data_IF_599206880571
#
_entry.id   IF_599206880571
#
_cell.length_a   1.000
_cell.length_b   1.000
_cell.length_c   1.000
_cell.angle_alpha   90.00
_cell.angle_beta   90.00
_cell.angle_gamma   90.00
#
_symmetry.space_group_name_H-M   'P 1'
#
loop_
_entity.id
_entity.type
_entity.pdbx_description
1 polymer ?
#
# COMPACT_ATOMS: atom_id res chain seq x y z
N UNK A 1 -17.89 -8.74 9.30
CA UNK A 1 -16.98 -7.56 8.55
C UNK A 1 -17.13 -6.20 9.74
N UNK A 2 -15.87 -5.63 9.42
CA UNK A 2 -16.42 -4.40 10.15
C UNK A 2 -17.43 -3.26 9.45
N UNK A 3 -17.67 -2.49 10.37
CA UNK A 3 -18.79 -1.51 9.34
C UNK A 3 -18.30 -1.01 7.90
N UNK A 4 -17.11 -0.34 8.61
CA UNK A 4 -16.17 0.36 7.64
C UNK A 4 -15.94 -0.33 6.22
N UNK A 5 -15.33 -1.70 6.37
CA UNK A 5 -15.11 -2.52 5.14
C UNK A 5 -16.50 -3.12 4.46
N UNK A 6 -17.50 -2.72 5.30
CA UNK A 6 -19.20 -3.24 4.62
C UNK A 6 -19.68 -2.32 3.67
N UNK A 7 -18.92 -0.60 3.97
CA UNK A 7 -19.34 0.38 3.36
C UNK A 7 -18.91 0.53 2.55
N UNK A 8 -17.24 0.49 2.10
CA UNK A 8 -16.45 0.15 1.57
C UNK A 8 -16.34 -0.05 0.02
N UNK A 9 -17.25 -1.58 0.60
CA UNK A 9 -17.64 -2.63 -0.48
C UNK A 9 -18.76 -2.28 -1.57
N UNK A 10 -19.96 -1.96 -0.49
CA UNK A 10 -20.80 -1.26 -1.35
C UNK A 10 -20.53 0.40 -1.73
N UNK A 11 -19.77 1.16 -1.49
CA UNK A 11 -19.45 1.92 -2.27
C UNK A 11 -18.75 1.21 -4.14
N UNK A 12 -17.99 0.82 -3.38
CA UNK A 12 -17.25 0.02 -4.95
C UNK A 12 -18.10 -0.51 -5.64
N UNK A 13 -19.08 -1.34 -5.10
CA UNK A 13 -20.39 -1.96 -5.91
C UNK A 13 -21.20 -0.77 -6.55
N UNK A 14 -21.30 -0.08 -5.71
CA UNK A 14 -22.26 1.08 -6.35
C UNK A 14 -21.39 1.71 -7.66
N UNK A 15 -20.03 2.47 -7.24
CA UNK A 15 -19.70 2.66 -8.51
C UNK A 15 -18.49 1.55 -9.88
N UNK A 16 -19.44 0.33 -9.63
CA UNK A 16 -18.63 -0.60 -10.49
C UNK A 16 -17.34 -0.52 -10.33
N UNK A 17 -16.67 -0.63 -9.26
CA UNK A 17 -15.45 -0.89 -8.60
C UNK A 17 -14.92 -2.35 -7.93
N UNK A 18 -14.55 -3.32 -8.87
CA UNK A 18 -14.22 -4.46 -8.14
C UNK A 18 -13.51 -4.21 -6.77
N UNK A 19 -13.96 -4.52 -5.64
CA UNK A 19 -13.46 -4.62 -4.42
C UNK A 19 -12.83 -6.13 -4.13
N UNK A 20 -11.49 -5.91 -3.35
CA UNK A 20 -10.47 -7.23 -3.22
C UNK A 20 -9.95 -6.92 -1.73
N UNK A 21 -10.05 -7.81 -1.15
CA UNK A 21 -9.74 -8.14 0.15
C UNK A 21 -8.07 -8.65 0.25
N UNK A 22 -7.29 -8.07 0.98
CA UNK A 22 -5.72 -8.01 0.38
C UNK A 22 -5.28 -8.72 2.10
N UNK A 23 -4.57 -9.44 2.53
CA UNK A 23 -4.26 -10.04 3.89
C UNK A 23 -2.50 -9.30 3.99
N UNK A 24 -3.12 -8.59 5.17
CA UNK A 24 -1.89 -7.65 5.58
C UNK A 24 -0.45 -8.04 6.06
N UNK A 25 -0.71 -9.04 6.37
CA UNK A 25 0.98 -9.97 6.86
C UNK A 25 2.24 -9.07 6.30
N UNK A 26 3.19 -8.63 7.53
CA UNK A 26 4.35 -8.03 6.68
C UNK A 26 4.26 -6.33 5.89
N UNK A 27 3.36 -5.81 5.59
CA UNK A 27 2.92 -5.02 4.57
C UNK A 27 3.84 -3.94 5.42
N UNK A 28 3.71 -3.09 6.80
CA UNK A 28 4.22 -2.49 7.38
C UNK A 28 5.57 -2.15 8.01
N UNK A 29 6.11 -3.66 7.99
CA UNK A 29 8.05 -3.32 7.96
C UNK A 29 8.70 -3.98 6.71
N UNK A 30 8.21 -4.57 5.70
CA UNK A 30 8.16 -4.23 4.16
C UNK A 30 8.88 -3.60 3.50
N UNK A 31 9.58 -3.21 2.76
CA UNK A 31 9.95 -1.79 1.93
C UNK A 31 9.32 -2.24 0.46
N UNK A 32 8.66 -0.94 0.45
CA UNK A 32 7.91 -1.26 -0.87
C UNK A 32 9.11 -0.97 -2.06
N UNK A 33 9.93 -0.04 -2.10
CA UNK A 33 10.65 0.48 -2.82
C UNK A 33 12.18 -0.63 -3.04
N UNK A 34 12.33 -1.29 -2.28
CA UNK A 34 13.20 -2.03 -2.29
C UNK A 34 13.12 -3.72 -2.64
N UNK A 35 11.84 -3.51 -2.71
CA UNK A 35 10.81 -4.89 -3.33
C UNK A 35 11.05 -6.10 -2.65
N UNK A 36 11.22 -6.09 -1.15
CA UNK A 36 10.97 -7.11 0.13
C UNK A 36 10.02 -7.86 -0.33
N UNK A 37 10.27 -9.16 0.07
CA UNK A 37 9.48 -10.28 -0.61
C UNK A 37 8.26 -9.95 0.85
N UNK A 38 7.05 -10.61 0.78
CA UNK A 38 6.18 -9.69 1.63
C UNK A 38 5.08 -11.75 1.71
N UNK A 39 5.61 -12.33 2.64
CA UNK A 39 4.59 -13.86 2.56
C UNK A 39 3.54 -13.82 3.00
N UNK A 40 2.49 -14.78 2.54
CA UNK A 40 1.44 -14.64 3.80
C UNK A 40 1.95 -15.17 5.43
N UNK A 41 1.30 -14.44 6.80
CA UNK A 41 1.68 -15.25 7.37
C UNK A 41 1.11 -16.51 7.87
N UNK A 42 2.17 -17.47 7.97
CA UNK A 42 1.37 -18.85 8.50
C UNK A 42 1.88 -19.33 10.18
N UNK A 43 1.31 -19.43 10.92
CA UNK A 43 1.35 -19.72 12.72
C UNK A 43 2.27 -21.02 12.30
N UNK A 44 2.28 -21.71 11.72
CA UNK A 44 3.39 -23.43 11.93
C UNK A 44 4.82 -22.75 11.39
N UNK A 45 4.81 -22.01 10.14
CA UNK A 45 6.38 -21.49 9.97
C UNK A 45 6.32 -19.91 9.63
N UNK A 46 7.21 -19.35 11.01
CA UNK A 46 7.34 -18.35 11.15
C UNK A 46 8.80 -17.82 10.08
N UNK A 47 7.67 -16.26 9.63
CA UNK A 47 8.91 -15.88 8.96
C UNK A 47 10.48 -15.76 9.39
N UNK A 48 11.25 -16.50 8.72
CA UNK A 48 12.57 -15.85 8.88
C UNK A 48 13.41 -14.87 7.91
N UNK A 49 13.29 -14.75 7.27
CA UNK A 49 13.32 -13.82 6.19
C UNK A 49 13.89 -12.00 6.86
N UNK A 50 14.85 -11.04 6.41
CA UNK A 50 15.08 -9.81 6.71
C UNK A 50 14.15 -9.14 5.85
N UNK A 51 13.91 -8.07 6.18
CA UNK A 51 13.52 -6.76 5.48
C UNK A 51 14.24 -5.63 5.52
N UNK A 52 14.58 -5.01 4.16
CA UNK A 52 15.89 -4.76 4.51
C UNK A 52 16.01 -3.41 5.44
N UNK A 53 14.71 -2.53 5.90
CA UNK A 53 14.49 -1.33 6.53
C UNK A 53 13.39 -1.77 7.57
N UNK A 54 13.33 -0.90 8.61
CA UNK A 54 12.33 -0.37 9.36
C UNK A 54 12.01 0.97 9.48
N UNK A 55 10.64 0.77 9.79
CA UNK A 55 9.93 1.96 10.51
C UNK A 55 10.35 3.00 11.13
N UNK A 56 11.27 4.18 11.20
CA UNK A 56 11.72 4.90 12.11
C UNK A 56 10.70 5.53 13.58
N UNK A 57 9.55 5.84 13.18
CA UNK A 57 8.81 6.30 13.94
C UNK A 57 7.35 6.04 13.01
N UNK A 58 6.18 6.96 14.48
CA UNK A 58 4.86 7.21 13.60
C UNK A 58 5.05 7.71 12.87
N UNK A 59 4.25 7.35 10.84
CA UNK A 59 4.21 8.28 10.47
C UNK A 59 5.70 8.30 9.13
N UNK A 60 6.85 8.00 9.71
CA UNK A 60 8.12 7.88 9.20
C UNK A 60 8.54 6.42 8.82
N UNK A 61 8.61 6.08 7.46
CA UNK A 61 9.86 5.15 6.75
C UNK A 61 10.72 5.37 5.84
N UNK A 62 11.85 4.81 6.29
CA UNK A 62 13.41 4.85 5.39
C UNK A 62 13.40 3.94 4.63
N UNK A 63 13.93 3.78 3.40
CA UNK A 63 14.11 3.01 2.28
C UNK A 63 15.58 2.96 2.36
N UNK A 64 16.34 1.58 2.08
CA UNK A 64 18.03 1.08 1.90
C UNK A 64 18.56 2.40 1.43
N UNK A 65 18.19 2.93 -0.01
CA UNK A 65 19.07 4.04 -0.14
C UNK A 65 18.96 5.37 0.56
N UNK A 66 18.52 5.23 1.66
CA UNK A 66 18.24 6.69 2.73
C UNK A 66 17.12 7.42 2.32
N UNK A 67 16.44 7.35 1.73
CA UNK A 67 15.20 8.03 1.28
C UNK A 67 14.05 7.87 2.71
N UNK A 68 13.58 8.61 2.64
CA UNK A 68 12.22 8.63 3.28
C UNK A 68 10.70 9.16 3.01
N UNK A 69 9.65 8.18 3.41
CA UNK A 69 8.20 8.50 2.97
C UNK A 69 7.63 7.94 4.45
N UNK A 70 6.16 8.92 4.25
CA UNK A 70 5.17 8.22 5.26
C UNK A 70 5.14 6.65 4.86
N UNK A 71 4.78 6.20 6.54
CA UNK A 71 4.80 5.01 6.44
C UNK A 71 3.59 4.19 5.93
N UNK A 72 2.25 5.23 6.02
CA UNK A 72 1.03 4.62 5.61
C UNK A 72 1.02 4.54 3.65
N UNK A 73 2.07 5.42 3.49
CA UNK A 73 2.49 5.39 1.84
C UNK A 73 3.08 4.06 1.47
N UNK A 74 4.02 3.38 2.67
CA UNK A 74 4.87 2.23 1.90
C UNK A 74 3.41 0.60 2.54
N UNK A 75 2.98 1.06 3.44
CA UNK A 75 1.99 0.11 3.61
C UNK A 75 1.01 -0.11 2.54
N UNK A 76 0.69 0.99 2.34
CA UNK A 76 -0.60 1.05 1.02
C UNK A 76 0.02 0.34 -0.20
N UNK A 77 1.18 0.95 -1.06
CA UNK A 77 2.24 0.67 -1.79
C UNK A 77 2.02 -1.34 -1.43
N UNK A 78 2.93 -1.68 -0.52
CA UNK A 78 3.01 -2.82 0.08
C UNK A 78 1.90 -3.80 -0.19
N UNK A 79 0.48 -3.30 0.42
CA UNK A 79 -0.82 -3.97 -0.21
C UNK A 79 -1.21 -4.35 -1.57
N UNK A 80 -1.11 -3.05 -2.30
CA UNK A 80 -1.03 -3.34 -3.60
C UNK A 80 -0.02 -4.13 -4.49
N UNK A 81 1.61 -4.02 -3.80
CA UNK A 81 2.39 -4.90 -4.44
C UNK A 81 1.86 -6.97 -3.98
N UNK A 82 1.41 -7.13 -2.45
CA UNK A 82 0.84 -8.20 -2.69
C UNK A 82 -0.35 -8.54 -3.29
N UNK A 83 -1.35 -7.49 -3.17
CA UNK A 83 -2.79 -8.02 -4.47
C UNK A 83 -2.00 -8.85 -5.51
N UNK A 84 -1.01 -9.03 -6.04
CA UNK A 84 -0.70 -9.52 -7.20
C UNK A 84 -1.11 -9.42 -8.51
N UNK A 85 -2.37 -7.92 -8.22
CA UNK A 85 -2.66 -7.68 -9.95
C UNK A 85 -1.35 -7.26 -10.41
N UNK A 86 -1.56 -7.89 -11.54
CA UNK A 86 -0.36 -7.32 -12.86
C UNK A 86 -0.54 -6.04 -13.54
N UNK A 87 0.03 -5.35 -12.42
CA UNK A 87 0.22 -3.76 -12.04
C UNK A 87 1.39 -3.57 -12.35
N UNK A 88 1.65 -2.35 -13.39
CA UNK A 88 2.65 -1.86 -13.56
C UNK A 88 2.68 -0.35 -13.32
N UNK A 89 3.83 0.00 -12.41
CA UNK A 89 3.58 1.05 -11.57
C UNK A 89 4.19 1.92 -12.64
N UNK A 90 4.53 1.96 -13.61
CA UNK A 90 4.80 2.79 -15.00
C UNK A 90 3.80 3.50 -15.17
N UNK A 91 2.77 2.73 -15.56
CA UNK A 91 0.97 2.88 -15.71
C UNK A 91 0.59 3.93 -14.87
N UNK A 92 0.70 4.12 -13.22
CA UNK A 92 0.23 4.64 -12.22
C UNK A 92 1.02 5.65 -12.56
N UNK A 93 2.33 5.71 -12.37
CA UNK A 93 2.88 7.22 -12.24
C UNK A 93 2.58 8.12 -14.08
N UNK A 94 2.14 7.89 -14.88
CA UNK A 94 1.39 8.28 -16.27
C UNK A 94 0.41 9.07 -15.89
N UNK A 95 -0.37 8.95 -14.96
CA UNK A 95 -1.50 9.77 -14.57
C UNK A 95 -1.14 10.91 -13.74
N UNK A 96 -1.16 12.10 -14.31
CA UNK A 96 -1.41 13.51 -13.65
C UNK A 96 -2.68 13.40 -12.76
N UNK A 97 -2.15 12.54 -11.26
CA UNK A 97 -3.44 12.71 -10.54
C UNK A 97 -3.89 14.28 -10.31
N UNK A 98 -5.06 14.23 -11.09
CA UNK A 98 -6.00 15.72 -10.67
C UNK A 98 -5.48 16.63 -10.44
N UNK A 99 -4.41 18.01 -10.70
CA UNK A 99 -4.27 19.10 -10.19
C UNK A 99 -5.38 20.09 -10.01
N UNK A 100 -5.71 20.07 -8.34
CA UNK A 100 -7.18 20.45 -7.82
C UNK A 100 -6.94 21.82 -8.56
N UNK A 101 -8.56 22.49 -9.88
CA UNK A 101 -8.77 23.16 -10.18
C UNK A 101 -8.79 24.13 -9.18
N UNK A 102 -7.19 25.57 -9.88
CA UNK A 102 -7.65 26.47 -8.68
C UNK A 102 -8.62 27.36 -9.53
N UNK A 103 -9.51 27.94 -8.33
CA UNK A 103 -10.35 28.83 -9.02
C UNK A 103 -10.12 29.88 -7.98
N UNK A 104 -9.78 30.91 -8.60
CA UNK A 104 -10.06 32.41 -8.29
C UNK A 104 -11.23 33.08 -8.24
N UNK A 105 -11.81 33.27 -7.12
CA UNK A 105 -13.31 33.86 -6.47
C UNK A 105 -12.20 36.03 -7.29
N UNK A 106 -12.95 36.00 -7.71
CA UNK A 106 -12.89 37.57 -7.97
C UNK A 106 -13.95 38.36 -7.03
#
# INVERSE_FOLDING_TARGET
MSYLRSTLKQLCERYGITYLEQEESYTSQASCLDLDDIPVYQPDVPYTGTFSVTRIQRGLYRFANGRTANADINGAANILRKSKQNFDFEGLCKGLLDSPLRIRLS
#
